data_IF_193181160203
#
_entry.id   IF_193181160203
#
_cell.length_a   1.000
_cell.length_b   1.000
_cell.length_c   1.000
_cell.angle_alpha   90.00
_cell.angle_beta   90.00
_cell.angle_gamma   90.00
#
_symmetry.space_group_name_H-M   'P 1'
#
loop_
_entity.id
_entity.type
_entity.pdbx_description
1 polymer ?
#
# COMPACT_ATOMS: atom_id res chain seq x y z
N UNK A 1 9.82 14.98 -9.18
CA UNK A 1 10.18 13.26 -9.61
C UNK A 1 9.44 12.79 -8.03
N UNK A 2 8.53 12.04 -7.98
CA UNK A 2 8.02 11.61 -7.11
C UNK A 2 8.93 10.10 -6.62
N UNK A 3 9.53 10.07 -5.87
CA UNK A 3 10.45 9.03 -5.42
C UNK A 3 9.40 7.90 -4.58
N UNK A 4 8.84 6.94 -5.56
CA UNK A 4 7.78 6.32 -4.80
C UNK A 4 8.70 5.15 -4.26
N UNK A 5 9.14 5.31 -2.79
CA UNK A 5 9.66 4.95 -1.93
C UNK A 5 8.69 3.13 -1.89
N UNK A 6 8.51 2.49 -2.49
CA UNK A 6 8.04 1.37 -2.25
C UNK A 6 8.62 0.55 -0.88
N UNK A 7 8.66 1.37 0.23
CA UNK A 7 9.12 0.45 1.57
C UNK A 7 7.86 -0.25 1.84
N UNK A 8 7.87 -1.24 1.12
CA UNK A 8 7.10 -3.01 1.52
C UNK A 8 8.28 -3.82 0.52
N UNK A 9 9.34 -3.97 1.18
CA UNK A 9 10.21 -5.29 0.64
C UNK A 9 10.04 -6.12 0.25
N UNK A 10 10.44 -6.76 -1.39
CA UNK A 10 11.11 -8.16 -1.01
C UNK A 10 11.79 -7.91 -2.85
N UNK A 11 13.26 -8.14 -2.65
CA UNK A 11 13.77 -8.61 -3.67
C UNK A 11 13.32 -10.14 -3.91
N UNK A 12 12.99 -10.34 -5.22
CA UNK A 12 12.63 -11.42 -6.26
C UNK A 12 13.17 -12.30 -6.25
N UNK A 13 14.55 -12.33 -5.84
CA UNK A 13 15.09 -13.67 -6.57
C UNK A 13 14.70 -15.48 -6.87
N UNK A 14 13.75 -15.44 -8.14
CA UNK A 14 13.52 -16.48 -8.72
C UNK A 14 13.09 -16.67 -10.16
N UNK A 15 13.24 -16.90 -10.70
CA UNK A 15 13.45 -16.80 -12.77
C UNK A 15 12.53 -17.75 -13.30
N UNK A 16 11.17 -18.13 -12.33
CA UNK A 16 9.90 -18.59 -13.35
C UNK A 16 9.03 -18.42 -12.61
N UNK A 17 8.43 -17.34 -11.52
CA UNK A 17 7.26 -16.81 -11.15
C UNK A 17 7.48 -14.86 -11.38
N UNK A 18 8.35 -14.02 -12.27
CA UNK A 18 8.16 -13.42 -12.98
C UNK A 18 6.84 -12.65 -13.15
N UNK A 19 6.45 -13.18 -13.90
CA UNK A 19 5.24 -13.24 -14.70
C UNK A 19 3.80 -12.91 -13.90
N UNK A 20 3.62 -13.92 -13.29
CA UNK A 20 2.31 -13.53 -12.20
C UNK A 20 2.44 -12.60 -11.37
N UNK A 21 3.69 -12.64 -10.48
CA UNK A 21 3.78 -11.23 -9.65
C UNK A 21 4.23 -10.29 -10.19
N UNK A 22 4.30 -9.99 -11.68
CA UNK A 22 4.66 -8.45 -12.24
C UNK A 22 3.54 -8.32 -12.50
N UNK A 23 2.46 -9.06 -12.97
CA UNK A 23 1.12 -8.54 -13.30
C UNK A 23 0.44 -8.34 -12.14
N UNK A 24 0.21 -8.63 -10.92
CA UNK A 24 -0.53 -8.37 -9.50
C UNK A 24 0.29 -7.20 -9.34
N UNK A 25 2.04 -6.54 -9.23
CA UNK A 25 2.34 -5.62 -8.97
C UNK A 25 2.00 -3.99 -10.02
N UNK A 26 1.32 -4.69 -11.10
CA UNK A 26 1.04 -3.60 -12.23
C UNK A 26 -0.17 -3.24 -11.93
N UNK A 27 -1.19 -4.07 -11.58
CA UNK A 27 -2.49 -3.69 -11.11
C UNK A 27 -2.44 -3.02 -9.82
N UNK A 28 -1.70 -3.61 -8.75
CA UNK A 28 -1.37 -2.37 -7.38
C UNK A 28 -1.14 -1.25 -8.36
N UNK A 29 -0.31 -1.19 -9.05
CA UNK A 29 0.25 0.26 -9.45
C UNK A 29 -0.66 1.25 -10.09
N UNK A 30 -1.40 0.68 -11.04
CA UNK A 30 -2.77 1.28 -11.63
C UNK A 30 -3.25 1.46 -10.47
N UNK A 31 -4.05 0.86 -9.81
CA UNK A 31 -4.97 1.10 -8.89
C UNK A 31 -4.48 2.12 -7.24
N UNK A 32 -3.08 2.09 -6.99
CA UNK A 32 -2.39 3.45 -6.50
C UNK A 32 -2.38 4.62 -6.61
N UNK A 33 -1.99 4.47 -8.50
CA UNK A 33 -2.25 5.86 -9.31
C UNK A 33 -3.85 6.78 -9.47
N UNK A 34 -4.41 5.63 -8.99
CA UNK A 34 -5.78 6.46 -9.63
C UNK A 34 -6.31 6.66 -8.10
N UNK A 35 -5.84 5.95 -6.77
CA UNK A 35 -6.54 6.49 -5.73
C UNK A 35 -5.48 7.70 -5.36
N UNK A 36 -4.21 7.78 -5.45
CA UNK A 36 -3.49 8.98 -5.06
C UNK A 36 -4.23 9.87 -6.03
N UNK A 37 -4.58 9.63 -7.43
CA UNK A 37 -5.20 11.02 -8.48
C UNK A 37 -6.27 11.83 -7.57
N UNK A 38 -7.25 10.75 -7.19
CA UNK A 38 -8.35 10.83 -6.33
C UNK A 38 -8.34 11.88 -4.84
N UNK A 39 -7.37 11.56 -4.33
CA UNK A 39 -6.98 12.35 -2.90
C UNK A 39 -6.38 13.23 -3.17
N UNK A 40 -5.57 13.53 -4.92
CA UNK A 40 -4.54 15.10 -5.00
C UNK A 40 -5.80 15.77 -5.41
N UNK A 41 -6.91 15.18 -5.94
CA UNK A 41 -8.41 16.29 -6.20
C UNK A 41 -8.71 16.83 -5.09
N UNK A 42 -9.03 15.68 -4.26
CA UNK A 42 -9.57 15.87 -2.96
C UNK A 42 -8.64 17.20 -2.27
N UNK A 43 -7.59 17.61 -2.64
CA UNK A 43 -6.87 18.26 -1.65
C UNK A 43 -6.48 19.10 -2.74
N UNK A 44 -6.90 20.75 -1.52
CA UNK A 44 -6.22 21.46 -1.80
C UNK A 44 -4.95 22.23 -2.09
N UNK A 45 -3.89 21.77 -3.45
CA UNK A 45 -2.49 22.11 -3.48
C UNK A 45 -2.24 23.39 -3.36
N UNK A 46 -2.78 24.18 -3.14
CA UNK A 46 -2.13 26.07 -2.60
C UNK A 46 -2.52 25.85 -1.46
N UNK A 47 -2.59 25.00 -0.66
CA UNK A 47 -2.87 25.11 0.80
C UNK A 47 -2.23 24.03 1.30
N UNK A 48 -2.23 22.93 0.93
CA UNK A 48 -1.75 21.43 1.28
C UNK A 48 -0.22 20.68 0.61
N UNK A 49 0.41 20.27 1.41
CA UNK A 49 1.71 19.49 0.48
C UNK A 49 1.35 18.24 0.70
N UNK A 50 1.27 17.51 -0.31
CA UNK A 50 1.51 15.80 0.10
C UNK A 50 3.18 15.93 0.97
N UNK A 51 3.13 15.54 2.08
CA UNK A 51 4.21 15.14 3.17
C UNK A 51 4.41 13.52 2.65
N UNK A 52 3.72 12.44 2.83
CA UNK A 52 4.51 10.77 2.48
C UNK A 52 2.83 10.47 1.62
N UNK A 53 3.36 8.93 1.09
CA UNK A 53 2.30 7.93 0.68
C UNK A 53 3.06 6.72 0.75
N UNK A 54 1.82 5.89 1.66
CA UNK A 54 2.25 4.56 1.54
C UNK A 54 1.22 3.79 1.45
N UNK A 55 2.15 2.54 0.74
CA UNK A 55 1.16 1.53 0.55
C UNK A 55 1.01 0.60 0.86
N UNK A 56 0.18 -0.56 1.29
CA UNK A 56 0.46 -1.60 2.05
C UNK A 56 -0.89 -2.36 1.82
N UNK A 57 -0.58 -3.79 2.25
CA UNK A 57 -1.33 -4.65 1.92
C UNK A 57 -1.49 -4.83 2.96
N UNK A 58 -2.83 -5.79 3.45
CA UNK A 58 -3.80 -5.25 5.04
C UNK A 58 -4.51 -6.89 5.28
N UNK A 59 -4.08 -7.82 5.81
CA UNK A 59 -4.80 -9.07 5.90
C UNK A 59 -5.78 -8.72 7.42
N UNK A 60 -6.60 -9.05 7.30
CA UNK A 60 -7.86 -8.70 8.43
C UNK A 60 -8.97 -10.07 8.12
N UNK A 61 -8.41 -10.56 9.09
CA UNK A 61 -9.25 -12.69 9.18
C UNK A 61 -8.53 -12.86 7.89
N UNK A 62 -9.59 -12.98 6.92
CA UNK A 62 -9.46 -14.22 5.97
C UNK A 62 -9.41 -13.09 4.65
N UNK A 63 -9.81 -11.99 4.75
CA UNK A 63 -10.11 -10.52 3.29
C UNK A 63 -8.42 -10.18 3.60
N UNK A 64 -7.97 -9.73 2.67
CA UNK A 64 -6.88 -8.88 2.64
C UNK A 64 -7.21 -7.79 1.67
N UNK A 65 -6.81 -6.39 2.08
CA UNK A 65 -7.48 -5.16 1.51
C UNK A 65 -5.86 -5.11 0.85
N UNK A 66 -5.73 -4.04 0.06
CA UNK A 66 -4.82 -2.89 -0.86
C UNK A 66 -5.23 -1.80 -0.01
N UNK A 67 -4.03 -1.02 0.73
CA UNK A 67 -4.49 0.73 1.35
C UNK A 67 -3.77 1.56 0.91
N UNK A 68 -4.15 2.84 0.43
CA UNK A 68 -3.27 4.06 0.39
C UNK A 68 -3.36 4.64 1.86
N UNK A 69 -2.17 4.89 2.47
CA UNK A 69 -2.67 6.36 3.24
C UNK A 69 -1.68 7.54 2.83
N UNK A 70 -2.56 8.75 2.44
CA UNK A 70 -1.56 9.90 1.76
C UNK A 70 -1.78 10.64 3.35
N UNK A 71 -0.67 11.51 3.76
CA UNK A 71 -0.36 12.71 4.88
C UNK A 71 -0.12 13.61 3.96
N UNK A 72 -0.89 14.79 4.07
CA UNK A 72 -0.70 15.86 4.08
C UNK A 72 -0.69 17.19 5.00
N UNK A 73 0.52 18.08 4.67
CA UNK A 73 0.75 18.66 5.89
C UNK A 73 -0.10 20.46 5.38
N UNK A 74 -0.51 21.20 5.87
CA UNK A 74 -0.63 22.51 5.57
C UNK A 74 0.33 23.25 5.72
N UNK A 75 0.67 24.15 4.89
CA UNK A 75 1.95 24.67 4.38
C UNK A 75 2.11 25.79 5.69
N UNK A 76 0.99 26.16 5.85
CA UNK A 76 0.71 27.96 7.02
C UNK A 76 0.48 27.17 8.03
N UNK A 77 -0.23 26.27 8.63
CA UNK A 77 -0.69 26.03 10.12
C UNK A 77 0.05 24.73 10.68
N UNK A 78 1.00 24.14 9.72
CA UNK A 78 1.44 22.67 9.93
C UNK A 78 0.75 21.60 10.31
N UNK A 79 -0.85 21.87 10.49
CA UNK A 79 -1.97 21.13 10.42
C UNK A 79 -2.10 19.86 9.61
N UNK A 80 -1.66 18.47 10.43
CA UNK A 80 -1.59 17.43 9.44
C UNK A 80 -2.44 16.66 8.60
N UNK A 81 -3.03 16.00 7.72
CA UNK A 81 -4.18 15.52 7.56
C UNK A 81 -4.03 14.04 6.81
N UNK A 82 -4.51 13.06 6.86
CA UNK A 82 -4.58 11.85 6.21
C UNK A 82 -5.82 11.00 5.90
N UNK A 83 -5.66 11.17 4.16
CA UNK A 83 -6.22 10.60 3.08
C UNK A 83 -6.24 9.01 3.45
N UNK A 84 -7.76 8.18 3.31
CA UNK A 84 -7.00 6.60 3.07
C UNK A 84 -8.16 5.86 2.50
N UNK A 85 -7.40 5.04 1.36
CA UNK A 85 -8.33 4.50 0.21
C UNK A 85 -7.79 2.77 0.39
N UNK A 86 -9.36 2.20 0.54
CA UNK A 86 -9.15 0.71 0.51
C UNK A 86 -9.95 0.04 -0.19
N UNK A 87 -8.86 -1.18 -0.60
CA UNK A 87 -10.11 -1.93 -1.77
C UNK A 87 -9.90 -3.38 -1.23
N UNK A 88 -10.77 -4.80 -1.81
CA UNK A 88 -10.56 -5.75 -1.03
C UNK A 88 -9.84 -6.23 -2.14
N UNK A 89 -9.04 -7.28 -2.15
CA UNK A 89 -8.35 -7.92 -2.91
C UNK A 89 -8.75 -9.39 -2.73
N UNK A 90 -8.94 -10.40 -3.43
CA UNK A 90 -9.17 -11.93 -3.65
C UNK A 90 -7.85 -12.11 -3.32
N UNK A 91 -8.42 -13.42 -2.20
CA UNK A 91 -6.49 -14.21 -1.81
C UNK A 91 -6.27 -14.70 -3.02
N UNK A 92 -6.86 -15.24 -4.11
CA UNK A 92 -6.90 -16.12 -5.18
C UNK A 92 -5.60 -15.19 -6.50
N UNK A 93 -6.29 -13.83 -6.24
CA UNK A 93 -5.42 -12.82 -6.89
C UNK A 93 -4.35 -12.74 -5.90
N UNK A 94 -3.60 -12.63 -4.91
CA UNK A 94 -2.62 -12.68 -4.77
C UNK A 94 -1.76 -13.69 -4.88
N UNK A 95 -0.20 -13.62 -5.45
CA UNK A 95 0.65 -14.48 -5.84
C UNK A 95 1.02 -15.52 -4.90
N UNK A 96 1.57 -16.09 -4.66
CA UNK A 96 1.65 -17.47 -3.58
C UNK A 96 3.17 -16.83 -2.71
N UNK A 97 3.63 -16.45 -3.16
CA UNK A 97 4.78 -15.40 -2.71
C UNK A 97 4.80 -14.47 -1.50
N UNK A 98 3.75 -13.57 -1.92
CA UNK A 98 3.42 -12.66 -1.50
C UNK A 98 2.58 -13.10 -0.05
N UNK A 99 1.75 -13.92 -1.00
CA UNK A 99 0.33 -14.60 0.55
C UNK A 99 1.52 -15.16 1.56
N UNK A 100 2.40 -15.82 1.29
CA UNK A 100 3.45 -16.46 2.42
C UNK A 100 3.87 -15.47 3.29
N UNK A 101 4.66 -14.55 2.63
CA UNK A 101 5.12 -12.98 3.49
C UNK A 101 3.83 -12.61 4.06
N UNK A 102 2.73 -12.31 3.49
CA UNK A 102 1.27 -11.82 4.41
C UNK A 102 1.32 -12.14 5.86
N UNK A 103 1.33 -13.57 5.43
CA UNK A 103 0.74 -15.04 6.50
C UNK A 103 1.81 -14.40 7.33
N UNK A 104 3.21 -15.02 7.28
CA UNK A 104 4.47 -14.93 8.06
C UNK A 104 4.45 -13.88 8.73
N UNK A 105 4.24 -12.15 8.07
CA UNK A 105 3.78 -11.21 9.53
C UNK A 105 2.65 -10.94 10.03
N UNK A 106 1.73 -11.82 9.54
CA UNK A 106 0.31 -11.70 10.27
C UNK A 106 0.24 -12.09 11.43
N UNK A 107 1.34 -13.57 11.54
CA UNK A 107 1.51 -14.75 12.62
C UNK A 107 2.94 -13.76 14.00
N UNK A 108 3.73 -12.94 12.69
CA UNK A 108 4.84 -12.22 13.95
C UNK A 108 3.88 -10.85 14.73
N UNK A 109 2.92 -10.12 13.91
CA UNK A 109 2.31 -9.34 14.47
C UNK A 109 1.31 -10.00 15.63
N UNK A 110 0.99 -10.91 15.74
CA UNK A 110 -0.50 -11.58 16.45
C UNK A 110 0.80 -12.26 17.74
N UNK A 111 1.84 -12.66 17.50
CA UNK A 111 2.73 -13.59 18.29
C UNK A 111 3.32 -12.63 19.25
N UNK A 112 3.48 -11.22 18.84
CA UNK A 112 3.99 -10.03 19.54
C UNK A 112 3.05 -9.37 20.19
N UNK A 113 1.91 -9.36 19.93
CA UNK A 113 0.83 -8.86 20.79
C UNK A 113 0.38 -9.71 21.98
N UNK A 114 0.82 -11.38 21.78
CA UNK A 114 0.70 -12.47 22.95
C UNK A 114 1.57 -12.52 23.73
N UNK A 115 3.03 -11.71 23.64
CA UNK A 115 4.01 -11.95 24.84
C UNK A 115 4.03 -10.68 25.48
#
# INVERSE_FOLDING_TARGET
>A
MIDLVVMGGIAIAGFGAGFAVGYFWDDIKAWVIRAIKYIIDQINRAINAIADAIVSLVKVGQRVYRRVEVFTMNIFSKAIKRFSEQEEVLLDDIPEDVRRELEYKAEFMIGKMRS
#
